data_IF_219143990596
#
_entry.id   IF_219143990596
#
_cell.length_a   1.000
_cell.length_b   1.000
_cell.length_c   1.000
_cell.angle_alpha   90.00
_cell.angle_beta   90.00
_cell.angle_gamma   90.00
#
_symmetry.space_group_name_H-M   'P 1'
#
loop_
_entity.id
_entity.type
_entity.pdbx_description
1 polymer ?
#
# COMPACT_ATOMS: atom_id res chain seq x y z
N UNK A 1 4.20 9.99 3.10
CA UNK A 1 3.56 9.66 4.16
C UNK A 1 2.20 10.27 4.67
N UNK A 2 0.97 9.63 4.63
CA UNK A 2 -0.06 9.80 4.67
C UNK A 2 -0.22 9.38 6.05
N UNK A 3 -1.01 10.56 6.82
CA UNK A 3 -1.59 10.14 8.66
C UNK A 3 -2.79 11.08 8.77
N UNK A 4 -3.22 10.47 9.61
CA UNK A 4 -4.42 10.77 10.41
C UNK A 4 -5.04 12.32 10.48
N UNK A 5 -3.91 13.16 10.33
CA UNK A 5 -3.96 14.45 10.58
C UNK A 5 -3.83 15.23 9.26
N UNK A 6 -4.00 14.85 8.28
CA UNK A 6 -4.34 15.25 6.84
C UNK A 6 -5.50 15.73 6.56
N UNK A 7 -5.50 16.74 5.95
CA UNK A 7 -7.10 17.15 5.67
C UNK A 7 -7.51 16.67 3.65
N UNK A 8 -8.68 17.16 3.43
CA UNK A 8 -8.86 17.34 1.71
C UNK A 8 -8.47 15.66 0.90
N UNK A 9 -7.92 15.67 -0.24
CA UNK A 9 -7.86 14.94 -0.78
C UNK A 9 -6.68 13.59 -0.39
N UNK A 10 -5.80 14.03 0.77
CA UNK A 10 -5.07 13.65 1.34
C UNK A 10 -5.87 12.38 2.77
N UNK A 11 -7.00 12.91 3.00
CA UNK A 11 -7.47 11.97 3.91
C UNK A 11 -8.77 11.25 3.46
N UNK A 12 -9.27 11.64 2.27
CA UNK A 12 -9.67 10.91 1.66
C UNK A 12 -9.32 9.84 0.97
N UNK A 13 -7.97 10.41 0.26
CA UNK A 13 -7.10 9.02 0.26
C UNK A 13 -6.81 7.80 1.18
N UNK A 14 -6.47 8.25 1.91
CA UNK A 14 -6.29 7.26 3.90
C UNK A 14 -7.40 7.11 3.91
N UNK A 15 -8.44 7.05 3.93
CA UNK A 15 -9.96 6.57 4.65
C UNK A 15 -9.88 5.54 3.67
N UNK A 16 -10.46 5.94 2.21
CA UNK A 16 -10.23 4.58 0.85
C UNK A 16 -9.41 3.32 1.31
N UNK A 17 -7.98 3.67 1.82
CA UNK A 17 -7.11 3.20 1.78
C UNK A 17 -7.31 1.85 2.67
N UNK A 18 -7.67 2.45 4.20
CA UNK A 18 -8.37 1.84 5.78
C UNK A 18 -9.58 1.27 5.08
N UNK A 19 -10.13 1.46 4.03
CA UNK A 19 -11.53 0.66 3.53
C UNK A 19 -11.03 -0.29 2.91
N UNK A 20 -10.36 -0.33 1.93
CA UNK A 20 -9.87 -1.47 1.30
C UNK A 20 -9.08 -2.79 2.19
N UNK A 21 -7.95 -1.92 2.85
CA UNK A 21 -7.61 -2.78 4.21
C UNK A 21 -8.61 -3.65 4.61
N UNK A 22 -9.52 -3.09 5.45
CA UNK A 22 -10.65 -3.95 6.08
C UNK A 22 -11.26 -4.16 5.09
N UNK A 23 -11.82 -4.33 4.30
CA UNK A 23 -13.24 -4.82 3.66
C UNK A 23 -12.39 -5.67 2.22
N UNK A 24 -11.34 -5.74 1.84
CA UNK A 24 -10.59 -6.57 0.65
C UNK A 24 -9.90 -7.05 1.41
N UNK A 25 -8.57 -6.57 1.08
CA UNK A 25 -7.25 -7.32 1.99
C UNK A 25 -7.63 -8.26 3.18
N UNK A 26 -8.22 -8.17 4.69
CA UNK A 26 -8.56 -8.93 5.46
C UNK A 26 -9.35 -9.91 5.15
N UNK A 27 -10.20 -9.66 4.18
CA UNK A 27 -11.30 -11.07 3.62
C UNK A 27 -10.48 -11.88 2.43
N UNK A 28 -9.56 -11.51 2.01
CA UNK A 28 -8.90 -12.33 1.12
C UNK A 28 -7.98 -13.53 1.51
N UNK A 29 -8.80 -14.67 1.35
CA UNK A 29 -8.17 -16.02 1.83
C UNK A 29 -6.63 -16.32 1.59
N UNK A 30 -5.51 -15.92 0.31
CA UNK A 30 -5.10 -15.82 -0.48
C UNK A 30 -3.85 -15.25 0.51
N UNK A 31 -4.36 -13.88 0.77
CA UNK A 31 -3.34 -12.92 1.72
C UNK A 31 -2.99 -13.05 3.07
N UNK A 32 -4.49 -13.81 3.65
CA UNK A 32 -4.56 -14.33 5.22
C UNK A 32 -3.38 -15.76 4.95
N UNK A 33 -3.65 -16.50 4.26
CA UNK A 33 -2.72 -18.18 4.05
C UNK A 33 -0.92 -17.44 3.98
N UNK A 34 -1.10 -16.79 3.08
CA UNK A 34 0.75 -15.83 2.97
C UNK A 34 0.78 -15.44 4.34
N UNK A 35 0.22 -14.62 4.59
CA UNK A 35 0.54 -13.99 5.84
C UNK A 35 0.68 -15.23 7.28
N UNK A 36 0.03 -16.23 7.34
CA UNK A 36 0.30 -17.32 8.38
C UNK A 36 1.30 -17.73 7.84
N UNK A 37 1.72 -18.25 7.08
CA UNK A 37 3.08 -19.23 6.25
C UNK A 37 4.71 -18.28 6.48
N UNK A 38 4.48 -16.69 6.46
CA UNK A 38 5.17 -15.97 6.81
C UNK A 38 5.48 -16.36 8.43
N UNK A 39 4.50 -15.79 9.21
CA UNK A 39 4.73 -15.43 10.62
C UNK A 39 5.01 -17.21 11.51
N UNK A 40 4.66 -18.41 10.84
CA UNK A 40 5.72 -19.75 11.20
C UNK A 40 6.71 -19.72 10.83
N UNK A 41 7.28 -19.42 9.56
CA UNK A 41 8.63 -19.48 9.38
C UNK A 41 9.55 -18.34 10.00
N UNK A 42 8.86 -17.20 10.84
CA UNK A 42 9.56 -16.46 10.93
C UNK A 42 9.68 -16.82 12.53
N UNK A 43 8.90 -17.51 12.72
CA UNK A 43 8.91 -18.39 14.71
C UNK A 43 9.82 -19.35 14.45
N UNK A 44 10.29 -20.21 13.26
CA UNK A 44 10.93 -21.31 13.51
C UNK A 44 12.36 -20.51 12.98
N UNK A 45 12.91 -19.51 12.80
CA UNK A 45 14.07 -18.89 12.17
C UNK A 45 14.40 -18.55 13.67
N UNK A 46 13.18 -17.30 14.27
CA UNK A 46 13.80 -17.01 16.13
C UNK A 46 14.20 -18.26 17.20
N UNK A 47 13.28 -18.96 16.83
CA UNK A 47 13.99 -20.31 18.04
C UNK A 47 15.29 -21.16 17.51
N UNK A 48 16.22 -20.83 16.21
CA UNK A 48 17.21 -21.05 16.01
C UNK A 48 18.13 -20.31 16.11
N UNK A 49 18.07 -18.84 16.13
CA UNK A 49 18.95 -17.79 15.69
C UNK A 49 19.56 -17.42 17.48
N UNK A 50 20.94 -17.14 17.48
CA UNK A 50 21.43 -16.63 18.63
C UNK A 50 20.68 -15.43 18.74
N UNK A 51 20.69 -14.36 19.59
CA UNK A 51 20.02 -13.13 19.68
C UNK A 51 20.52 -11.91 19.46
N UNK A 52 21.67 -11.85 18.88
CA UNK A 52 22.64 -10.65 17.84
C UNK A 52 21.81 -11.16 16.90
N UNK A 53 21.49 -12.15 16.41
CA UNK A 53 21.43 -12.47 14.31
C UNK A 53 19.83 -12.40 14.55
N UNK A 54 19.11 -12.30 15.69
CA UNK A 54 17.84 -12.29 15.86
C UNK A 54 17.50 -10.56 15.59
N UNK A 55 18.05 -10.32 15.82
CA UNK A 55 18.23 -8.81 16.14
C UNK A 55 18.58 -8.11 14.89
N UNK A 56 19.89 -8.55 14.05
CA UNK A 56 19.99 -8.27 12.89
C UNK A 56 18.94 -8.45 11.93
N UNK A 57 17.97 -9.86 11.80
CA UNK A 57 16.87 -10.02 10.86
C UNK A 57 16.11 -9.09 11.35
N UNK A 58 15.67 -9.13 12.60
CA UNK A 58 14.81 -8.14 12.82
C UNK A 58 14.79 -6.39 12.07
N UNK A 59 15.74 -6.33 12.23
CA UNK A 59 16.45 -5.06 11.41
C UNK A 59 16.46 -5.31 9.86
N UNK A 60 16.51 -6.18 9.19
CA UNK A 60 17.11 -6.37 7.64
C UNK A 60 15.13 -6.38 7.50
N UNK A 61 14.56 -6.83 8.46
CA UNK A 61 12.84 -7.31 7.87
C UNK A 61 12.03 -5.68 7.90
N UNK A 62 12.21 -5.18 9.20
CA UNK A 62 11.99 -3.77 9.24
C UNK A 62 12.53 -2.86 7.59
N UNK A 63 14.02 -2.80 7.59
CA UNK A 63 14.03 -2.09 6.85
C UNK A 63 13.74 -2.01 5.37
N UNK A 64 13.21 -3.61 4.93
CA UNK A 64 13.20 -3.98 3.68
C UNK A 64 11.63 -3.91 3.90
N UNK A 65 10.54 -4.36 4.05
CA UNK A 65 9.58 -3.58 4.49
C UNK A 65 8.89 -1.93 4.05
N UNK A 66 10.29 -1.28 5.22
CA UNK A 66 10.01 0.04 4.84
C UNK A 66 10.65 0.65 3.16
N UNK A 67 11.63 -0.06 2.79
CA UNK A 67 11.80 -0.10 1.21
C UNK A 67 10.23 -0.63 0.50
N UNK A 68 10.05 -1.39 0.18
CA UNK A 68 8.93 -1.97 -0.46
C UNK A 68 7.86 -1.29 -0.17
N UNK A 69 7.28 -1.03 0.62
CA UNK A 69 6.07 0.38 1.43
C UNK A 69 6.65 1.37 0.48
N UNK A 70 7.84 1.95 0.34
CA UNK A 70 7.95 3.08 0.00
C UNK A 70 7.97 2.94 -1.76
N UNK A 71 8.41 2.05 -1.99
CA UNK A 71 8.54 1.51 -3.38
C UNK A 71 6.76 1.44 -4.16
N UNK A 72 6.13 0.72 -3.03
CA UNK A 72 4.42 0.78 -3.09
C UNK A 72 3.70 1.83 -3.34
N UNK A 73 3.74 3.00 -2.94
CA UNK A 73 3.75 4.26 -2.35
C UNK A 73 4.03 5.02 -4.00
N UNK A 74 5.17 4.53 -4.26
CA UNK A 74 5.88 5.47 -5.35
C UNK A 74 4.85 4.65 -6.87
N UNK A 75 5.23 3.76 -6.79
CA UNK A 75 3.56 2.69 -8.08
C UNK A 75 2.53 3.16 -7.99
N UNK A 76 2.24 3.39 -7.10
CA UNK A 76 0.47 3.58 -6.71
C UNK A 76 -0.18 5.08 -6.77
N UNK A 77 1.29 6.13 -6.85
CA UNK A 77 1.05 7.47 -6.68
C UNK A 77 1.18 7.59 -8.20
N UNK A 78 2.23 7.27 -9.21
CA UNK A 78 2.21 6.86 -10.70
C UNK A 78 0.99 6.35 -11.27
N UNK A 79 0.50 5.12 -10.64
CA UNK A 79 -0.82 4.64 -11.35
C UNK A 79 -2.60 6.05 -11.46
N UNK A 80 -2.12 6.36 -10.06
CA UNK A 80 -2.85 7.83 -9.60
C UNK A 80 -3.13 8.88 -10.95
N UNK A 81 -1.80 9.38 -10.91
CA UNK A 81 -1.49 10.28 -12.13
C UNK A 81 -2.22 9.82 -13.27
N UNK A 82 -1.25 8.85 -13.33
CA UNK A 82 -1.89 8.16 -15.29
C UNK A 82 -3.34 7.96 -14.81
N UNK A 83 -4.06 7.46 -14.29
CA UNK A 83 -5.63 7.11 -13.85
C UNK A 83 -5.97 8.54 -14.26
N UNK A 84 -5.94 9.44 -13.39
CA UNK A 84 -6.36 10.89 -14.00
C UNK A 84 -6.18 11.75 -15.07
N UNK A 85 -5.04 11.47 -15.57
CA UNK A 85 -4.53 11.79 -17.26
C UNK A 85 -5.72 11.02 -18.09
N UNK A 86 -5.73 9.84 -17.63
CA UNK A 86 -6.39 9.05 -18.98
C UNK A 86 -7.90 9.63 -18.36
N UNK A 87 -8.43 9.26 -17.59
CA UNK A 87 -9.88 10.06 -17.23
C UNK A 87 -10.15 11.34 -18.17
N UNK A 88 -9.26 12.53 -17.61
CA UNK A 88 -9.41 13.28 -18.48
C UNK A 88 -9.34 13.70 -19.82
N UNK A 89 -8.48 12.82 -20.52
CA UNK A 89 -8.05 12.28 -21.99
C UNK A 89 -9.64 11.64 -22.35
N UNK A 90 -10.26 10.84 -21.87
CA UNK A 90 -11.73 10.23 -21.73
C UNK A 90 -12.60 11.59 -22.09
N UNK A 91 -12.35 11.98 -20.99
CA UNK A 91 -13.61 13.56 -20.83
C UNK A 91 -13.39 14.40 -21.99
N UNK A 92 -12.05 14.42 -22.65
CA UNK A 92 -11.95 15.61 -23.55
C UNK A 92 -12.66 15.21 -24.65
N UNK A 93 -12.01 13.90 -25.07
CA UNK A 93 -12.51 13.11 -26.44
C UNK A 93 -14.06 13.10 -26.40
N UNK A 94 -14.73 12.62 -25.72
CA UNK A 94 -16.20 11.93 -25.42
C UNK A 94 -17.21 13.34 -25.66
N UNK A 95 -16.51 14.44 -24.82
CA UNK A 95 -17.73 15.55 -25.27
C UNK A 95 -17.33 17.20 -25.52
N UNK A 96 -15.73 17.29 -25.53
CA UNK A 96 -15.39 19.11 -25.34
C UNK A 96 -15.35 19.42 -24.45
N UNK A 97 -14.14 19.79 -24.17
CA UNK A 97 -13.79 20.39 -22.66
C UNK A 97 -14.73 21.67 -21.92
N UNK A 98 -15.87 21.79 -22.61
CA UNK A 98 -16.81 23.15 -21.85
C UNK A 98 -17.67 22.66 -21.18
N UNK A 99 -17.82 21.28 -20.86
CA UNK A 99 -18.42 20.35 -19.04
C UNK A 99 -17.63 20.45 -18.34
N UNK A 100 -15.98 20.36 -18.55
CA UNK A 100 -15.11 19.92 -17.07
C UNK A 100 -15.04 21.07 -16.17
N UNK A 101 -16.16 21.12 -15.42
CA UNK A 101 -15.75 22.55 -13.86
C UNK A 101 -14.99 21.89 -13.39
N UNK A 102 -13.61 22.06 -13.38
CA UNK A 102 -12.77 21.70 -12.00
C UNK A 102 -13.20 22.87 -10.90
#
# INVERSE_FOLDING_TARGET
MLTYKNTGIKKYILDRICEIDDEIVNEDPEYRELGERVDECKQQLAAKLPPEDEKMLEKYEGSWVAQVCRQEEILFSEGLMEGMMFGYWVAVISQGVDKVKV
#
